data_IF_122944696691
#
_entry.id   IF_122944696691
#
_cell.length_a   1.000
_cell.length_b   1.000
_cell.length_c   1.000
_cell.angle_alpha   90.00
_cell.angle_beta   90.00
_cell.angle_gamma   90.00
#
_symmetry.space_group_name_H-M   'P 1'
#
loop_
_entity.id
_entity.type
_entity.pdbx_description
1 polymer ?
#
# COMPACT_ATOMS: atom_id res chain seq x y z
N UNK A 1 -6.53 -8.68 -25.74
CA UNK A 1 -4.84 -8.42 -25.26
C UNK A 1 -4.97 -9.49 -23.88
N UNK A 2 -5.39 -9.25 -22.66
CA UNK A 2 -5.93 -10.51 -22.56
C UNK A 2 -6.04 -11.93 -22.69
N UNK A 3 -6.80 -11.53 -24.06
CA UNK A 3 -7.38 -12.80 -25.00
C UNK A 3 -6.37 -14.03 -24.63
N UNK A 4 -5.13 -13.89 -24.47
CA UNK A 4 -4.17 -15.33 -24.48
C UNK A 4 -4.00 -15.69 -22.57
N UNK A 5 -4.21 -15.00 -22.08
CA UNK A 5 -4.25 -14.86 -20.81
C UNK A 5 -5.60 -16.34 -20.56
N UNK A 6 -4.79 -17.21 -19.32
CA UNK A 6 -5.85 -17.95 -18.30
C UNK A 6 -6.42 -17.40 -17.79
N UNK A 7 -7.62 -17.08 -16.85
CA UNK A 7 -7.85 -16.93 -15.36
C UNK A 7 -8.65 -17.73 -14.62
N UNK A 8 -8.21 -17.17 -13.40
CA UNK A 8 -8.81 -17.92 -12.21
C UNK A 8 -10.08 -16.94 -11.62
N UNK A 9 -11.14 -17.18 -11.02
CA UNK A 9 -11.90 -16.59 -10.47
C UNK A 9 -12.54 -16.85 -9.06
N UNK A 10 -12.59 -16.19 -8.04
CA UNK A 10 -13.45 -16.76 -6.53
C UNK A 10 -13.98 -15.86 -6.03
N UNK A 11 -14.62 -15.36 -5.52
CA UNK A 11 -15.65 -14.31 -5.17
C UNK A 11 -15.55 -13.26 -6.30
N UNK A 12 -15.60 -12.24 -5.88
CA UNK A 12 -15.11 -10.85 -6.67
C UNK A 12 -13.70 -10.50 -6.76
N UNK A 13 -12.99 -11.90 -6.82
CA UNK A 13 -11.60 -11.54 -7.35
C UNK A 13 -11.28 -12.33 -8.63
N UNK A 14 -10.50 -11.79 -9.28
CA UNK A 14 -10.41 -13.04 -10.83
C UNK A 14 -8.76 -12.36 -11.12
N UNK A 15 -7.64 -13.53 -11.51
CA UNK A 15 -6.57 -13.47 -11.31
C UNK A 15 -6.32 -13.70 -12.98
N UNK A 16 -5.80 -12.93 -13.76
CA UNK A 16 -4.87 -13.36 -14.75
C UNK A 16 -3.57 -13.65 -14.86
N UNK A 17 -3.27 -14.76 -15.55
CA UNK A 17 -2.39 -15.36 -16.17
C UNK A 17 -1.52 -16.14 -17.02
N UNK A 18 -0.16 -16.30 -17.35
CA UNK A 18 0.39 -17.29 -18.62
C UNK A 18 0.64 -18.48 -17.75
N UNK A 19 0.69 -19.58 -18.45
CA UNK A 19 1.30 -20.94 -18.61
C UNK A 19 2.04 -21.05 -17.37
N UNK A 20 3.25 -20.74 -16.65
CA UNK A 20 3.87 -21.32 -15.79
C UNK A 20 3.33 -20.97 -14.34
N UNK A 21 2.90 -19.40 -14.66
CA UNK A 21 2.32 -18.91 -13.29
C UNK A 21 1.08 -19.62 -12.44
N UNK A 22 0.71 -20.89 -13.29
CA UNK A 22 -0.24 -21.13 -12.39
C UNK A 22 0.19 -22.00 -11.14
N UNK A 23 1.21 -21.97 -10.34
CA UNK A 23 1.63 -22.21 -9.13
C UNK A 23 1.50 -20.88 -8.17
N UNK A 24 1.56 -20.19 -8.60
CA UNK A 24 1.29 -18.71 -7.82
C UNK A 24 -0.15 -18.40 -7.78
N UNK A 25 -0.93 -18.66 -8.61
CA UNK A 25 -2.14 -17.97 -8.95
C UNK A 25 -2.80 -18.30 -7.85
N UNK A 26 -3.10 -19.72 -6.91
CA UNK A 26 -4.02 -19.99 -5.60
C UNK A 26 -3.32 -19.03 -4.42
N UNK A 27 -1.84 -18.64 -4.69
CA UNK A 27 -1.50 -17.96 -3.69
C UNK A 27 -1.91 -16.57 -3.51
N UNK A 28 -1.64 -16.04 -4.98
CA UNK A 28 -2.22 -14.48 -4.81
C UNK A 28 -3.52 -14.49 -4.90
N UNK A 29 -4.49 -15.80 -5.53
CA UNK A 29 -6.17 -15.70 -4.99
C UNK A 29 -6.07 -15.55 -3.79
N UNK A 30 -5.23 -16.54 -2.84
CA UNK A 30 -6.07 -16.52 -1.72
C UNK A 30 -5.59 -15.01 -0.99
N UNK A 31 -4.35 -15.01 -1.55
CA UNK A 31 -3.51 -13.39 -0.69
C UNK A 31 -4.32 -12.20 -0.98
N UNK A 32 -5.53 -11.97 -2.17
CA UNK A 32 -6.03 -10.81 -2.72
C UNK A 32 -7.45 -10.98 -1.60
N UNK A 33 -7.76 -12.05 -1.57
CA UNK A 33 -9.06 -12.86 -1.14
C UNK A 33 -9.04 -12.49 0.43
N UNK A 34 -7.95 -12.69 1.34
CA UNK A 34 -7.94 -12.27 2.59
C UNK A 34 -7.76 -10.97 2.90
N UNK A 35 -7.12 -10.62 2.00
CA UNK A 35 -6.88 -8.78 1.89
C UNK A 35 -7.64 -8.03 1.85
N UNK A 36 -8.94 -8.60 0.88
CA UNK A 36 -10.28 -7.98 0.66
C UNK A 36 -11.15 -8.03 1.61
N UNK A 37 -11.09 -9.30 2.33
CA UNK A 37 -12.59 -9.69 3.46
C UNK A 37 -11.81 -8.72 4.63
N UNK A 38 -10.39 -9.00 5.21
CA UNK A 38 -10.16 -8.31 6.10
C UNK A 38 -9.99 -6.48 6.56
N UNK A 39 -9.51 -5.98 5.46
CA UNK A 39 -10.21 -4.78 4.63
C UNK A 39 -11.38 -4.48 4.26
N UNK A 40 -12.33 -5.18 3.96
CA UNK A 40 -13.70 -4.86 4.17
C UNK A 40 -14.51 -4.56 5.26
N UNK A 41 -13.89 -5.17 6.48
CA UNK A 41 -14.17 -5.44 7.84
C UNK A 41 -13.26 -3.83 8.93
N UNK A 42 -12.55 -3.94 8.74
CA UNK A 42 -11.27 -2.66 9.27
C UNK A 42 -12.12 -1.72 8.26
N UNK A 43 -12.34 -1.27 7.55
CA UNK A 43 -12.60 -0.39 6.54
C UNK A 43 -14.36 -0.06 6.78
N UNK A 44 -15.12 -1.19 7.51
CA UNK A 44 -16.64 -1.29 7.99
C UNK A 44 -17.90 -0.99 6.24
N UNK A 45 -17.15 -1.50 5.56
CA UNK A 45 -17.52 -1.29 4.03
C UNK A 45 -18.61 -2.00 3.65
N UNK A 46 -19.93 -1.55 4.08
CA UNK A 46 -21.51 -1.62 4.22
C UNK A 46 -22.09 -1.41 2.40
N UNK A 47 -22.48 -2.34 2.00
CA UNK A 47 -23.19 -2.66 1.14
C UNK A 47 -22.86 -2.06 -0.28
N UNK A 48 -21.62 -1.83 -0.40
CA UNK A 48 -20.82 -1.68 -1.67
C UNK A 48 -19.46 -2.34 -2.15
N UNK A 49 -19.70 -3.71 -2.68
CA UNK A 49 -19.12 -4.56 -3.54
C UNK A 49 -18.16 -3.77 -4.51
N UNK A 50 -16.75 -4.25 -4.83
CA UNK A 50 -16.05 -3.74 -6.03
C UNK A 50 -15.58 -5.35 -6.04
N UNK A 51 -14.77 -5.52 -7.21
CA UNK A 51 -13.97 -7.05 -8.15
C UNK A 51 -12.80 -6.07 -7.98
N UNK A 52 -11.64 -7.05 -7.55
CA UNK A 52 -10.01 -6.89 -7.72
C UNK A 52 -9.81 -7.92 -9.15
N UNK A 53 -9.22 -6.87 -10.15
CA UNK A 53 -8.39 -7.91 -11.24
C UNK A 53 -7.13 -7.73 -10.86
N UNK A 54 -6.47 -9.27 -10.83
CA UNK A 54 -5.30 -9.27 -10.80
C UNK A 54 -4.52 -9.96 -11.91
N UNK A 55 -3.19 -9.04 -12.44
CA UNK A 55 -2.66 -9.86 -12.79
C UNK A 55 -1.27 -10.01 -13.09
N UNK A 56 -1.16 -11.10 -13.42
CA UNK A 56 0.64 -11.62 -13.18
C UNK A 56 0.98 -11.51 -14.81
N UNK A 57 2.40 -10.34 -14.96
CA UNK A 57 2.63 -10.12 -15.44
C UNK A 57 4.01 -10.93 -16.00
N UNK A 58 4.32 -12.20 -16.76
CA UNK A 58 5.19 -13.00 -17.08
C UNK A 58 6.72 -12.35 -16.72
N UNK A 59 7.12 -10.85 -17.01
CA UNK A 59 8.49 -10.62 -16.85
C UNK A 59 8.42 -8.91 -17.12
N UNK A 60 9.27 -8.30 -16.93
CA UNK A 60 8.98 -6.68 -16.75
C UNK A 60 9.29 -5.84 -17.99
N UNK A 61 9.09 -6.55 -19.03
CA UNK A 61 8.91 -5.90 -20.19
C UNK A 61 7.03 -5.79 -20.21
N UNK A 62 6.83 -6.92 -20.35
CA UNK A 62 5.27 -7.34 -19.51
C UNK A 62 4.64 -6.05 -18.81
N UNK A 63 4.84 -6.19 -18.09
CA UNK A 63 4.69 -5.53 -16.48
C UNK A 63 4.52 -4.33 -16.91
N UNK A 64 5.99 -3.51 -17.75
CA UNK A 64 5.71 -2.16 -17.52
C UNK A 64 4.64 -1.80 -18.73
N UNK A 65 4.34 -2.52 -20.02
CA UNK A 65 3.40 -2.49 -20.79
C UNK A 65 1.81 -2.61 -20.35
N UNK A 66 1.84 -3.58 -19.51
CA UNK A 66 0.41 -3.45 -18.94
C UNK A 66 0.27 -2.12 -18.04
N UNK A 67 1.10 -2.11 -16.79
CA UNK A 67 1.10 -0.69 -16.37
C UNK A 67 0.57 0.37 -17.25
N UNK A 68 0.72 0.72 -18.11
CA UNK A 68 0.59 2.16 -19.45
C UNK A 68 -0.60 1.46 -19.88
N UNK A 69 -0.75 0.29 -20.54
CA UNK A 69 -1.93 0.20 -21.84
C UNK A 69 -3.31 -0.40 -20.54
N UNK A 70 -3.20 -1.39 -19.57
CA UNK A 70 -4.23 -1.36 -18.71
C UNK A 70 -4.77 -0.46 -17.47
N UNK A 71 -3.70 -0.34 -16.69
CA UNK A 71 -3.57 0.68 -15.55
C UNK A 71 -3.51 1.64 -16.28
N UNK A 72 -3.54 2.47 -17.21
CA UNK A 72 -3.41 3.55 -17.53
C UNK A 72 -2.52 4.60 -16.59
N UNK A 73 -1.33 4.04 -16.40
CA UNK A 73 -0.42 4.72 -15.71
C UNK A 73 1.11 5.95 -16.46
N UNK A 74 0.68 7.11 -16.08
CA UNK A 74 1.37 8.35 -17.11
C UNK A 74 3.10 7.34 -16.56
N UNK A 75 3.51 7.21 -17.21
CA UNK A 75 5.30 7.15 -17.02
C UNK A 75 6.14 7.42 -17.66
N UNK A 76 6.74 8.10 -17.43
CA UNK A 76 7.95 8.59 -18.30
C UNK A 76 9.31 7.81 -18.57
N UNK A 77 9.53 6.78 -17.85
CA UNK A 77 10.32 5.56 -17.24
C UNK A 77 10.03 4.46 -17.30
N UNK A 78 10.93 3.35 -17.58
CA UNK A 78 10.67 2.22 -16.83
C UNK A 78 10.70 1.64 -15.66
N UNK A 79 9.62 1.05 -15.16
CA UNK A 79 9.98 0.72 -13.64
C UNK A 79 11.11 0.13 -13.02
N UNK A 80 10.97 0.41 -12.00
CA UNK A 80 12.35 0.23 -11.04
C UNK A 80 12.45 -1.23 -10.79
N UNK A 81 13.39 -1.80 -10.87
CA UNK A 81 13.43 -3.49 -10.32
C UNK A 81 13.02 -3.81 -8.91
N UNK A 82 12.53 -2.83 -8.07
CA UNK A 82 11.78 -3.11 -6.37
C UNK A 82 10.84 -2.47 -6.62
N UNK A 83 10.47 -2.70 -7.84
CA UNK A 83 8.71 -2.77 -7.97
C UNK A 83 8.19 -3.45 -8.65
N UNK A 84 7.90 -4.38 -8.18
CA UNK A 84 7.15 -5.42 -8.16
C UNK A 84 5.54 -6.20 -8.13
N UNK A 85 4.86 -4.54 -7.54
CA UNK A 85 3.56 -4.93 -7.38
C UNK A 85 2.91 -3.36 -7.68
N UNK A 86 1.93 -3.16 -9.24
CA UNK A 86 1.57 -1.98 -8.44
C UNK A 86 0.16 -1.93 -8.56
N UNK A 87 -0.88 -1.16 -8.23
CA UNK A 87 -2.44 -0.64 -8.32
C UNK A 87 -2.59 0.71 -9.22
N UNK A 88 -4.08 0.44 -10.29
CA UNK A 88 -4.90 1.42 -10.04
C UNK A 88 -6.18 1.06 -10.72
N UNK A 89 -6.82 2.07 -9.33
CA UNK A 89 -8.82 1.50 -9.50
C UNK A 89 -8.47 0.20 -8.34
N UNK A 90 -9.34 -0.56 -8.92
CA UNK A 90 -9.76 -1.52 -8.95
C UNK A 90 -8.43 -2.96 -9.32
N UNK A 91 -7.72 -2.54 -10.40
CA UNK A 91 -6.86 -3.55 -11.08
C UNK A 91 -5.23 -3.39 -10.04
N UNK A 92 -4.89 -5.21 -9.83
CA UNK A 92 -3.27 -5.06 -9.37
C UNK A 92 -2.89 -5.72 -10.56
N UNK A 93 -1.53 -5.20 -10.37
CA UNK A 93 -0.41 -5.77 -11.20
C UNK A 93 0.57 -6.12 -10.89
N UNK A 94 1.08 -7.64 -10.70
CA UNK A 94 2.34 -8.08 -10.17
C UNK A 94 2.93 -8.84 -11.08
N UNK A 95 4.55 -8.32 -11.00
CA UNK A 95 5.27 -9.10 -11.54
C UNK A 95 5.50 -10.88 -11.00
N UNK A 96 5.06 -11.37 -12.05
CA UNK A 96 5.56 -13.02 -11.40
C UNK A 96 6.75 -13.18 -10.76
N UNK A 97 6.57 -13.70 -9.69
CA UNK A 97 7.48 -14.62 -9.24
C UNK A 97 8.27 -15.05 -10.04
N UNK A 98 8.44 -15.80 -10.63
CA UNK A 98 9.55 -16.65 -11.80
C UNK A 98 10.40 -15.60 -12.41
N UNK A 99 9.81 -14.08 -12.22
CA UNK A 99 10.78 -13.11 -12.77
C UNK A 99 12.11 -12.73 -12.14
N UNK A 100 11.74 -12.71 -10.40
CA UNK A 100 12.37 -12.02 -9.71
C UNK A 100 13.37 -12.28 -9.79
N UNK A 101 14.30 -13.30 -10.06
CA UNK A 101 15.54 -14.08 -9.78
C UNK A 101 16.65 -12.73 -10.82
N UNK A 102 16.03 -12.87 -11.88
CA UNK A 102 16.68 -11.76 -13.07
C UNK A 102 16.31 -10.38 -13.24
N UNK A 103 15.04 -9.92 -12.91
CA UNK A 103 14.10 -8.92 -12.94
C UNK A 103 13.97 -8.00 -11.59
N UNK A 104 14.11 -8.41 -10.89
CA UNK A 104 13.42 -7.67 -9.25
C UNK A 104 14.91 -7.79 -8.46
N UNK A 105 14.30 -6.69 -7.48
CA UNK A 105 15.25 -6.93 -6.36
C UNK A 105 15.00 -7.69 -5.37
N UNK A 106 13.98 -8.34 -5.17
CA UNK A 106 13.52 -9.41 -3.96
C UNK A 106 13.77 -10.57 -4.28
N UNK A 107 14.36 -11.29 -3.72
CA UNK A 107 14.19 -12.77 -3.83
C UNK A 107 12.59 -13.20 -3.10
N UNK A 108 12.14 -14.58 -4.20
CA UNK A 108 11.10 -14.96 -3.87
C UNK A 108 10.75 -15.14 -2.00
N UNK A 109 9.69 -14.51 -1.57
CA UNK A 109 9.62 -15.00 -0.23
C UNK A 109 7.69 -15.07 -0.57
N UNK A 110 7.08 -15.85 0.12
CA UNK A 110 5.75 -15.85 -0.24
C UNK A 110 5.33 -15.21 1.07
N UNK A 111 5.94 -14.93 1.90
CA UNK A 111 5.07 -13.92 3.36
C UNK A 111 5.18 -12.25 2.71
N UNK A 112 6.40 -12.38 2.31
CA UNK A 112 6.81 -10.71 1.97
C UNK A 112 5.77 -10.63 0.64
N UNK A 113 5.34 -11.44 -0.61
CA UNK A 113 4.50 -11.38 -1.26
C UNK A 113 2.98 -11.41 -1.07
N UNK A 114 2.87 -11.61 -0.53
CA UNK A 114 0.88 -11.46 0.71
C UNK A 114 1.39 -9.74 1.75
N UNK A 115 2.40 -9.47 1.64
CA UNK A 115 2.35 -8.32 2.26
C UNK A 115 2.57 -6.90 1.16
N UNK A 116 3.05 -7.72 0.42
CA UNK A 116 2.89 -6.69 -1.12
C UNK A 116 1.38 -6.10 -1.65
N UNK A 117 1.06 -7.62 -1.87
CA UNK A 117 -0.35 -7.94 -2.45
C UNK A 117 -1.31 -6.88 -0.82
N UNK A 118 -1.13 -7.67 -0.16
CA UNK A 118 -2.22 -6.63 1.30
C UNK A 118 -2.37 -4.97 0.90
N UNK A 119 -0.49 -4.58 0.74
CA UNK A 119 -0.45 -3.05 0.78
C UNK A 119 -0.96 -2.48 -0.85
N UNK A 120 -0.81 -3.30 -1.98
CA UNK A 120 -1.49 -2.90 -3.17
C UNK A 120 -3.46 -2.89 -2.72
N UNK A 121 -3.48 -3.92 -2.02
CA UNK A 121 -5.65 -3.59 -2.02
C UNK A 121 -5.58 -2.74 -1.13
N UNK A 122 -4.93 -2.23 0.33
CA UNK A 122 -4.92 -1.01 1.06
C UNK A 122 -5.68 0.15 -0.09
N UNK A 123 -4.38 0.54 -1.26
CA UNK A 123 -4.46 1.17 -2.22
C UNK A 123 -5.93 0.82 -2.50
N UNK A 124 -5.99 0.18 -3.15
CA UNK A 124 -7.49 -0.29 -3.64
C UNK A 124 -8.48 0.41 -3.15
N UNK A 125 -8.44 -0.04 -1.76
CA UNK A 125 -9.75 0.69 -0.78
C UNK A 125 -9.47 1.84 -0.48
N UNK A 126 -8.50 2.46 -0.50
CA UNK A 126 -8.34 4.03 -0.24
C UNK A 126 -9.01 4.86 -1.44
N UNK A 127 -8.26 4.21 -3.08
CA UNK A 127 -9.23 5.57 -4.08
C UNK A 127 -10.39 4.94 -4.23
N UNK A 128 -10.80 3.79 -3.86
CA UNK A 128 -12.46 3.24 -4.12
C UNK A 128 -13.44 4.06 -2.67
N UNK A 129 -12.76 4.06 -1.71
CA UNK A 129 -13.67 5.15 -0.61
C UNK A 129 -13.43 6.40 -0.94
N UNK A 130 -11.78 6.80 -1.39
CA UNK A 130 -11.84 8.62 -1.13
C UNK A 130 -12.43 9.00 -2.48
N UNK A 131 -13.02 10.57 -2.53
CA UNK A 131 -13.34 11.21 -3.56
C UNK A 131 -12.40 11.25 -4.40
N UNK A 132 -11.23 11.17 -4.00
CA UNK A 132 -9.10 11.58 -4.87
C UNK A 132 -9.11 10.43 -5.47
N UNK A 133 -9.41 10.36 -6.58
CA UNK A 133 -8.74 8.77 -7.07
C UNK A 133 -6.81 9.03 -6.95
N UNK A 134 -6.50 10.17 -6.48
CA UNK A 134 -5.23 10.33 -6.23
C UNK A 134 -4.86 10.00 -4.87
N UNK A 135 -5.82 9.77 -4.04
CA UNK A 135 -5.18 9.50 -2.28
C UNK A 135 -4.32 8.44 -1.82
N UNK A 136 -4.19 7.07 -2.99
CA UNK A 136 -3.65 6.18 -2.77
C UNK A 136 -2.04 6.71 -2.84
N UNK A 137 -1.74 7.73 -3.46
CA UNK A 137 -0.30 8.47 -3.79
C UNK A 137 0.09 10.02 -2.61
N UNK A 138 -1.04 9.82 -1.63
CA UNK A 138 -0.30 10.80 -0.75
C UNK A 138 0.09 10.23 0.44
N UNK A 139 1.23 10.84 1.25
CA UNK A 139 1.98 10.81 2.14
C UNK A 139 1.03 9.56 3.52
N UNK A 140 -0.46 9.88 3.32
CA UNK A 140 -1.37 9.43 4.38
C UNK A 140 -2.01 7.68 3.62
N UNK A 141 -2.24 8.15 2.27
CA UNK A 141 -2.48 6.57 1.39
C UNK A 141 -1.07 5.71 1.70
N UNK A 142 0.09 6.31 1.16
CA UNK A 142 1.10 4.88 1.71
C UNK A 142 1.64 4.84 2.88
N UNK A 143 0.95 5.78 3.78
CA UNK A 143 1.56 5.61 5.36
C UNK A 143 0.40 4.39 5.85
N UNK A 144 -0.67 4.29 5.16
CA UNK A 144 -1.66 3.64 5.68
C UNK A 144 -1.73 1.66 5.36
N UNK A 145 -1.35 1.99 4.07
CA UNK A 145 -0.90 0.86 3.31
C UNK A 145 0.68 0.29 3.85
N UNK A 146 1.48 0.99 4.17
CA UNK A 146 2.55 0.49 5.02
C UNK A 146 2.27 -0.27 6.53
N UNK A 147 1.43 0.78 7.21
CA UNK A 147 1.19 0.21 8.81
C UNK A 147 0.07 -0.84 8.74
N UNK A 148 -1.11 -1.09 7.33
CA UNK A 148 -1.78 -2.54 7.73
C UNK A 148 -1.05 -3.49 6.77
N UNK A 149 -0.30 -3.01 6.02
CA UNK A 149 -0.14 -4.32 5.89
C UNK A 149 1.87 -5.02 6.07
N UNK A 150 1.96 -4.41 7.49
CA UNK A 150 2.95 -4.64 8.61
C UNK A 150 4.47 -4.11 7.63
N UNK A 151 4.43 -4.10 6.21
CA UNK A 151 5.67 -3.86 5.69
C UNK A 151 6.66 -2.62 6.78
N UNK A 152 6.11 -2.03 7.33
CA UNK A 152 6.92 -1.31 8.48
C UNK A 152 8.20 -2.03 9.49
N UNK A 153 7.45 -3.62 9.82
CA UNK A 153 8.31 -4.39 10.30
C UNK A 153 9.38 -4.97 9.28
N UNK A 154 9.47 -4.72 8.12
CA UNK A 154 10.69 -5.26 7.08
C UNK A 154 11.71 -4.35 7.89
N UNK A 155 12.69 -5.46 8.23
CA UNK A 155 14.65 -4.90 9.28
C UNK A 155 14.81 -3.62 8.68
N UNK A 156 14.97 -2.98 7.44
CA UNK A 156 15.39 -2.00 6.47
C UNK A 156 14.72 -0.84 7.15
N UNK A 157 13.21 -0.68 7.00
CA UNK A 157 12.77 0.12 7.24
C UNK A 157 12.34 0.68 9.17
N UNK A 158 12.42 -0.29 9.83
CA UNK A 158 12.24 -0.72 10.86
C UNK A 158 13.56 0.79 12.21
N UNK A 159 14.65 -0.58 11.19
CA UNK A 159 16.21 0.27 11.61
C UNK A 159 16.67 1.78 11.43
N UNK A 160 15.99 1.74 10.27
CA UNK A 160 16.20 3.39 10.20
C UNK A 160 15.73 4.77 11.07
N UNK A 161 14.27 4.03 10.99
CA UNK A 161 13.31 4.86 12.24
C UNK A 161 13.73 4.73 13.57
N UNK A 162 14.08 3.76 13.75
CA UNK A 162 14.99 3.53 15.40
C UNK A 162 15.95 4.19 15.58
N UNK A 163 17.20 4.10 14.55
CA UNK A 163 18.26 5.23 14.49
C UNK A 163 18.11 7.07 14.53
N UNK A 164 17.36 7.00 13.58
CA UNK A 164 16.68 8.31 13.65
C UNK A 164 16.19 8.81 14.71
N UNK A 165 15.18 8.02 15.54
CA UNK A 165 14.91 8.63 16.69
C UNK A 165 15.99 8.52 17.79
N UNK A 166 17.11 7.51 17.55
CA UNK A 166 17.89 7.62 19.09
C UNK A 166 18.86 8.96 18.79
N UNK A 167 19.33 9.55 17.39
CA UNK A 167 20.01 10.32 17.09
C UNK A 167 19.08 11.72 16.96
N UNK A 168 17.71 11.67 17.37
CA UNK A 168 17.01 12.70 17.57
C UNK A 168 16.88 13.48 15.74
N UNK A 169 17.05 12.96 15.07
CA UNK A 169 16.93 13.37 13.64
C UNK A 169 15.72 13.09 12.96
N UNK A 170 14.31 13.14 13.87
CA UNK A 170 12.81 12.85 13.45
C UNK A 170 12.54 13.81 12.28
N UNK A 171 12.30 13.88 10.97
CA UNK A 171 11.53 14.60 10.39
C UNK A 171 10.50 15.15 10.47
N UNK A 172 10.05 16.57 10.20
CA UNK A 172 9.45 17.24 10.39
C UNK A 172 7.93 16.97 9.60
N UNK A 173 6.72 17.00 9.76
CA UNK A 173 5.57 16.29 8.70
C UNK A 173 5.29 17.19 7.80
N UNK A 174 5.54 18.39 7.92
CA UNK A 174 6.20 18.70 6.19
C UNK A 174 6.97 18.26 5.23
N UNK A 175 8.08 18.09 5.74
CA UNK A 175 9.21 17.53 4.90
C UNK A 175 8.82 15.44 4.77
N UNK A 176 7.91 15.64 5.77
CA UNK A 176 7.12 13.65 5.42
C UNK A 176 5.72 14.20 4.18
N UNK A 177 5.24 15.08 4.06
CA UNK A 177 4.24 15.39 3.23
C UNK A 177 4.88 15.78 2.00
N UNK A 178 5.45 16.50 2.16
CA UNK A 178 6.57 16.66 0.47
C UNK A 178 7.35 16.10 -0.31
N UNK A 179 8.28 15.02 0.47
CA UNK A 179 9.19 14.19 0.14
C UNK A 179 8.58 12.84 -0.05
N UNK A 180 8.42 12.05 -1.02
CA UNK A 180 8.19 10.94 -1.46
C UNK A 180 9.19 9.70 -0.59
N UNK A 181 9.71 9.87 -0.47
CA UNK A 181 11.05 9.11 0.47
C UNK A 181 10.35 8.78 1.74
N UNK A 182 10.61 9.87 2.20
CA UNK A 182 10.08 10.05 3.64
C UNK A 182 8.67 10.19 4.03
N UNK A 183 7.95 9.54 3.36
CA UNK A 183 6.57 9.34 3.65
C UNK A 183 6.18 7.87 3.84
N UNK A 184 7.40 7.53 2.35
CA UNK A 184 6.91 5.92 2.40
C UNK A 184 8.12 5.23 3.51
N UNK A 185 8.83 5.83 4.66
CA UNK A 185 9.73 5.35 5.22
C UNK A 185 8.93 6.09 6.60
N UNK A 186 8.23 7.06 6.65
CA UNK A 186 7.83 7.71 7.98
C UNK A 186 6.36 7.49 7.95
N UNK A 187 5.26 7.77 7.02
CA UNK A 187 3.81 8.38 6.75
C UNK A 187 3.07 7.13 8.12
N UNK A 188 3.72 5.68 8.31
CA UNK A 188 3.14 4.66 8.93
C UNK A 188 2.90 4.93 10.49
N UNK A 189 4.05 5.79 10.82
CA UNK A 189 4.34 6.08 12.47
C UNK A 189 3.17 7.34 12.23
N UNK A 190 2.85 7.97 11.23
CA UNK A 190 1.84 8.94 11.52
C UNK A 190 0.36 8.46 11.70
N UNK A 191 0.40 7.28 10.72
CA UNK A 191 -1.75 6.57 11.02
C UNK A 191 -1.20 5.59 12.21
N UNK A 192 0.19 5.07 12.80
CA UNK A 192 -0.35 4.42 13.31
C UNK A 192 0.16 5.10 14.88
N UNK A 193 -0.03 6.22 15.10
CA UNK A 193 -0.40 7.21 16.42
C UNK A 193 -1.51 7.89 16.07
N UNK A 194 -2.52 7.72 14.68
CA UNK A 194 -3.94 8.78 14.89
C UNK A 194 -4.54 7.22 15.14
N UNK A 195 -4.20 6.49 14.51
CA UNK A 195 -5.48 5.28 15.31
C UNK A 195 -4.84 4.26 16.67
N UNK A 196 -3.69 4.43 17.49
CA UNK A 196 -3.34 4.59 18.58
C UNK A 196 -4.14 5.09 19.48
N UNK A 197 -4.49 6.88 19.22
CA UNK A 197 -4.54 8.23 19.69
C UNK A 197 -6.21 8.22 19.70
N UNK A 198 -6.63 8.15 18.60
CA UNK A 198 -8.12 8.99 18.21
C UNK A 198 -8.39 7.70 17.63
N UNK A 199 -8.47 6.06 18.02
CA UNK A 199 -8.65 5.33 17.01
C UNK A 199 -8.91 4.81 15.60
N UNK A 200 -9.53 3.78 15.13
CA UNK A 200 -9.52 3.53 13.68
C UNK A 200 -10.98 3.97 13.15
N UNK A 201 -11.50 4.32 13.61
CA UNK A 201 -12.84 4.69 13.15
C UNK A 201 -12.32 6.61 12.48
N UNK A 202 -11.33 7.05 12.75
CA UNK A 202 -10.79 7.91 12.76
C UNK A 202 -10.04 8.15 11.24
N UNK A 203 -9.50 6.87 11.26
CA UNK A 203 -9.22 6.31 9.89
C UNK A 203 -9.70 6.72 8.84
N UNK A 204 -10.88 5.89 9.29
CA UNK A 204 -12.12 5.58 8.57
C UNK A 204 -12.82 6.93 8.27
N UNK A 205 -12.60 7.87 8.80
CA UNK A 205 -13.13 8.82 8.21
C UNK A 205 -12.84 9.61 7.45
N UNK A 206 -10.86 9.70 7.80
CA UNK A 206 -10.18 10.68 6.87
C UNK A 206 -10.07 10.03 5.61
N UNK A 207 -10.36 9.03 5.35
CA UNK A 207 -10.09 8.02 3.79
C UNK A 207 -11.27 8.65 2.98
N UNK A 208 -12.25 8.61 3.63
CA UNK A 208 -14.00 8.88 3.12
C UNK A 208 -13.83 10.14 2.75
N UNK A 209 -13.62 11.33 3.73
CA UNK A 209 -13.72 12.64 3.78
C UNK A 209 -12.59 13.40 2.70
N UNK A 210 -11.50 12.30 2.38
CA UNK A 210 -10.15 12.92 2.13
C UNK A 210 -10.73 14.09 0.59
N UNK A 211 -11.00 14.81 0.83
CA UNK A 211 -10.41 15.81 -0.42
C UNK A 211 -10.15 17.20 0.26
N UNK A 212 -8.49 17.54 -0.40
CA UNK A 212 -7.90 18.21 -0.38
C UNK A 212 -7.68 19.44 1.26
N UNK A 213 -9.18 19.17 1.98
CA UNK A 213 -9.15 19.56 3.69
C UNK A 213 -8.61 18.94 4.35
N UNK A 214 -7.57 19.78 5.11
CA UNK A 214 -6.12 18.88 5.86
C UNK A 214 -7.06 17.63 7.03
N UNK A 215 -6.18 16.83 7.01
CA UNK A 215 -6.33 15.80 8.38
C UNK A 215 -6.56 16.32 9.38
N UNK A 216 -5.90 17.16 9.55
CA UNK A 216 -6.09 17.90 10.96
C UNK A 216 -7.18 18.46 11.64
N UNK A 217 -7.81 19.03 10.90
CA UNK A 217 -9.53 19.48 10.68
C UNK A 217 -9.91 18.63 11.06
N UNK A 218 -10.24 17.10 10.42
CA UNK A 218 -10.55 15.70 11.09
C UNK A 218 -10.32 15.34 12.37
N UNK A 219 -9.05 15.87 12.64
CA UNK A 219 -8.38 15.37 14.27
C UNK A 219 -8.49 16.72 15.23
N UNK A 220 -9.35 17.61 15.01
CA UNK A 220 -9.32 18.97 15.53
C UNK A 220 -8.61 19.41 16.41
N UNK A 221 -7.22 19.71 15.87
CA UNK A 221 -5.87 19.69 16.22
C UNK A 221 -4.97 20.61 15.48
N UNK A 222 -4.20 21.50 15.50
CA UNK A 222 -3.10 22.18 14.81
C UNK A 222 -2.09 20.99 14.60
N UNK A 223 -1.59 21.48 13.20
CA UNK A 223 -0.48 20.62 13.14
C UNK A 223 1.01 20.69 13.65
N UNK A 224 1.05 21.93 14.23
CA UNK A 224 2.15 21.87 14.81
C UNK A 224 2.29 21.14 16.45
N UNK A 225 0.89 21.21 17.22
CA UNK A 225 0.43 20.60 18.14
C UNK A 225 0.51 19.14 17.91
N UNK A 226 0.19 18.80 16.97
CA UNK A 226 0.13 16.93 16.65
C UNK A 226 1.71 16.78 16.19
N UNK A 227 2.48 17.70 15.86
CA UNK A 227 3.67 17.18 15.66
C UNK A 227 4.38 16.53 16.75
N UNK A 228 4.10 18.04 18.22
CA UNK A 228 4.99 17.60 19.09
C UNK A 228 4.43 16.21 19.58
N UNK A 229 3.45 16.11 19.49
CA UNK A 229 2.93 14.96 20.08
C UNK A 229 2.79 13.56 19.52
N UNK A 230 3.07 13.71 17.95
CA UNK A 230 3.36 12.32 17.65
C UNK A 230 4.99 12.25 17.95
N UNK A 231 5.49 13.13 17.91
CA UNK A 231 7.03 12.85 17.85
C UNK A 231 7.70 12.37 19.52
N UNK A 232 7.04 13.37 20.41
CA UNK A 232 6.62 12.57 21.86
C UNK A 232 6.26 11.17 21.69
N UNK A 233 5.48 10.78 21.17
CA UNK A 233 4.80 9.95 21.09
C UNK A 233 6.11 8.21 20.29
N UNK A 234 6.42 8.62 19.48
CA UNK A 234 8.15 7.85 18.76
C UNK A 234 8.87 7.74 19.89
N UNK A 235 8.99 8.52 20.72
CA UNK A 235 10.20 8.31 21.83
C UNK A 235 9.95 7.47 22.57
N UNK A 236 8.73 6.83 22.69
CA UNK A 236 8.43 5.49 24.01
C UNK A 236 8.53 4.35 22.79
N UNK A 237 9.47 3.40 23.51
CA UNK A 237 9.96 2.29 22.83
C UNK A 237 9.27 1.32 22.42
N UNK A 238 8.22 1.54 23.43
CA UNK A 238 6.84 0.54 22.95
C UNK A 238 5.86 0.76 21.79
N UNK A 239 5.73 1.81 21.34
CA UNK A 239 5.38 2.10 19.96
C UNK A 239 5.54 1.66 18.97
N UNK A 240 7.15 1.57 19.05
CA UNK A 240 8.03 0.68 17.83
C UNK A 240 8.43 -0.77 17.63
N UNK A 241 7.83 -1.11 18.92
CA UNK A 241 7.70 -2.74 19.07
C UNK A 241 6.62 -3.21 18.26
#
# INVERSE_FOLDING_TARGET
MLENYKYARKENITVYYVGNDSRFVIEVMEGVLYSYKELEKYFQLKDREFSIRTILAMNRREYDYMGEAILKLKRNSASKRSEVTITSKNDLLILSPFAYEEESTYDYEGEMLQKLIYSQVVHIFNEFLSLNQEASSTWFGQGIAIYLSKLWNEENINKEIKKDIKEDMIPSLKMIQENKSLYKTWGWTIVRYIEDVYGKEIINEIIRKYDVDDIFNILKCSIDDFEVQWKTWLKDENNLS
#
